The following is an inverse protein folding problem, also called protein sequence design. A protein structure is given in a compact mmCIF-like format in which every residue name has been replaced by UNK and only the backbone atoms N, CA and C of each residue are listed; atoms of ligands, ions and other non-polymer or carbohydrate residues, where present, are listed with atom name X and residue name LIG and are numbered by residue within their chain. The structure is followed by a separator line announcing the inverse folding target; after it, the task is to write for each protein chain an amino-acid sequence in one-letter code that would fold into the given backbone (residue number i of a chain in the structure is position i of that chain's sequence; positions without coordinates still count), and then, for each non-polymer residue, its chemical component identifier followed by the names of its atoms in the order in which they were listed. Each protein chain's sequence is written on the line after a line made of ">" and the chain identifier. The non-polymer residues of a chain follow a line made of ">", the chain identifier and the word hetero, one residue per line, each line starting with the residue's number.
data_IF_175590365402
#
_entry.id   IF_175590365402
#
_cell.length_a   1.000
_cell.length_b   1.000
_cell.length_c   1.000
_cell.angle_alpha   90.00
_cell.angle_beta   90.00
_cell.angle_gamma   90.00
#
_symmetry.space_group_name_H-M   'P 1'
#
loop_
_entity.id
_entity.type
_entity.pdbx_description
1 polymer ?
#
# COMPACT_ATOMS: atom_id res chain seq x y z
N UNK A 1 -15.03 -10.92 25.61
CA UNK A 1 -15.64 -10.07 24.48
C UNK A 1 -16.28 -10.35 23.47
N UNK A 2 -17.19 -10.24 22.56
CA UNK A 2 -18.18 -10.69 21.58
C UNK A 2 -17.94 -9.80 20.55
N UNK A 3 -16.76 -11.00 19.72
CA UNK A 3 -16.28 -9.73 18.75
C UNK A 3 -17.34 -9.89 17.23
N UNK A 4 -17.97 -9.41 16.69
CA UNK A 4 -19.28 -9.19 15.46
C UNK A 4 -18.21 -8.88 14.28
N UNK A 5 -18.21 -10.22 13.50
CA UNK A 5 -17.64 -9.53 12.17
C UNK A 5 -18.61 -8.48 11.49
N UNK A 6 -19.34 -7.46 11.78
CA UNK A 6 -20.13 -6.91 11.70
C UNK A 6 -18.86 -5.14 11.28
N UNK A 7 -19.38 -4.64 10.41
CA UNK A 7 -18.33 -3.00 9.93
C UNK A 7 -18.36 -2.01 11.17
N UNK A 8 -18.93 -2.15 11.86
CA UNK A 8 -19.11 -1.46 13.48
C UNK A 8 -17.85 -1.99 14.48
N UNK A 9 -17.08 -3.21 14.65
CA UNK A 9 -16.68 -3.36 15.40
C UNK A 9 -15.21 -2.60 15.36
N UNK A 10 -15.06 -2.22 16.64
CA UNK A 10 -13.75 -1.20 16.77
C UNK A 10 -12.58 -1.73 16.20
N UNK A 11 -12.60 -3.32 16.34
CA UNK A 11 -11.27 -3.89 15.94
C UNK A 11 -11.06 -4.26 14.67
N UNK A 12 -11.98 -3.67 13.73
CA UNK A 12 -11.65 -3.72 11.92
C UNK A 12 -11.49 -2.42 11.67
N UNK A 13 -11.85 -1.04 12.54
CA UNK A 13 -11.70 -0.02 12.02
C UNK A 13 -9.88 0.13 12.49
N UNK A 14 -9.89 -0.01 13.67
CA UNK A 14 -8.40 -0.03 14.58
C UNK A 14 -7.77 -0.99 13.40
N UNK A 15 -7.74 -2.22 13.11
CA UNK A 15 -7.19 -3.07 12.15
C UNK A 15 -6.84 -2.69 10.79
N UNK A 16 -7.77 -2.03 9.75
CA UNK A 16 -7.78 -0.94 8.88
C UNK A 16 -6.87 -0.38 9.04
N UNK A 17 -6.64 0.28 9.91
CA UNK A 17 -5.85 1.55 10.42
C UNK A 17 -4.36 1.37 9.96
N UNK A 18 -4.15 0.24 11.27
CA UNK A 18 -3.02 0.08 11.96
C UNK A 18 -2.26 -0.83 10.85
N UNK A 19 -2.85 -1.50 9.63
CA UNK A 19 -3.05 -2.24 8.88
C UNK A 19 -2.30 -1.29 7.34
N UNK A 20 -2.29 -0.30 7.75
CA UNK A 20 -1.96 1.11 6.58
C UNK A 20 -0.71 1.64 7.35
N UNK A 21 -0.80 2.59 8.42
CA UNK A 21 -0.54 3.15 9.11
C UNK A 21 1.22 2.64 9.94
N UNK A 22 0.87 1.76 10.73
CA UNK A 22 1.61 0.85 11.96
C UNK A 22 2.73 -0.47 11.35
N UNK A 23 1.99 -1.22 10.84
CA UNK A 23 2.67 -2.54 10.06
C UNK A 23 2.02 -2.71 8.88
N UNK A 24 2.21 -2.79 8.00
CA UNK A 24 1.63 -2.79 6.70
C UNK A 24 1.70 -4.30 6.21
N UNK A 25 2.80 -4.89 6.56
CA UNK A 25 3.29 -6.21 5.22
C UNK A 25 3.03 -7.48 6.99
N UNK A 26 2.26 -6.99 8.15
CA UNK A 26 1.94 -7.80 9.60
C UNK A 26 1.74 -9.08 9.34
N UNK A 27 2.40 -10.14 10.08
CA UNK A 27 1.66 -11.08 10.19
C UNK A 27 0.79 -11.25 11.25
N UNK A 28 -0.34 -11.05 11.35
CA UNK A 28 -1.05 -10.25 12.62
C UNK A 28 -1.42 -12.18 13.54
N UNK A 29 -1.22 -13.09 12.74
CA UNK A 29 -1.36 -14.53 13.63
C UNK A 29 -0.13 -14.63 14.64
N UNK A 30 1.38 -14.52 13.76
CA UNK A 30 2.22 -14.69 14.23
C UNK A 30 2.70 -13.20 15.18
N UNK A 31 2.06 -12.25 15.04
CA UNK A 31 2.40 -11.15 16.20
C UNK A 31 1.76 -11.60 17.44
N UNK A 32 0.35 -12.17 17.19
CA UNK A 32 -0.39 -12.01 18.41
C UNK A 32 -0.17 -13.20 19.45
N UNK A 33 0.25 -14.65 18.48
CA UNK A 33 1.27 -15.71 19.21
C UNK A 33 2.25 -15.54 19.90
N UNK A 34 2.89 -14.69 19.42
CA UNK A 34 4.32 -14.93 19.60
C UNK A 34 4.93 -13.64 21.26
N UNK A 35 3.67 -12.68 20.91
CA UNK A 35 3.20 -11.78 22.02
C UNK A 35 2.57 -11.99 23.02
N UNK A 36 1.47 -13.55 22.90
CA UNK A 36 0.80 -13.78 23.90
C UNK A 36 1.61 -14.33 24.79
N UNK A 37 2.73 -15.08 23.97
CA UNK A 37 3.69 -16.44 24.95
C UNK A 37 4.57 -15.43 25.73
N UNK A 38 4.87 -14.30 25.16
CA UNK A 38 5.99 -13.11 25.55
C UNK A 38 5.27 -12.84 26.67
N UNK A 39 3.62 -12.32 26.80
CA UNK A 39 3.34 -11.45 28.15
C UNK A 39 3.23 -12.80 29.43
N UNK A 40 3.21 -14.47 28.79
CA UNK A 40 3.13 -15.67 29.97
C UNK A 40 4.10 -16.08 30.20
N UNK A 41 4.97 -17.05 29.02
CA UNK A 41 5.90 -17.90 29.64
C UNK A 41 7.04 -17.05 29.49
N UNK A 42 7.24 -15.97 29.21
CA UNK A 42 8.72 -15.07 28.95
C UNK A 42 8.43 -14.05 29.70
N UNK A 43 7.30 -13.79 30.20
CA UNK A 43 7.14 -12.38 31.10
C UNK A 43 8.41 -12.08 31.85
N UNK A 44 9.41 -12.69 32.73
CA UNK A 44 10.62 -12.22 32.86
C UNK A 44 11.46 -12.09 32.09
N UNK A 45 12.11 -12.51 31.15
CA UNK A 45 12.80 -12.44 30.25
C UNK A 45 13.26 -11.11 30.04
N UNK A 46 14.47 -11.00 30.38
CA UNK A 46 15.16 -9.61 29.89
C UNK A 46 14.96 -8.86 28.48
N UNK A 47 14.61 -7.63 28.54
CA UNK A 47 14.32 -7.29 26.95
C UNK A 47 15.73 -7.17 25.94
N UNK A 48 17.10 -7.65 26.41
CA UNK A 48 17.91 -7.87 25.85
C UNK A 48 18.25 -9.26 25.06
N UNK A 49 17.49 -10.33 25.23
CA UNK A 49 17.15 -11.30 25.11
C UNK A 49 16.32 -11.64 24.03
N UNK A 50 16.02 -10.53 23.42
CA UNK A 50 15.25 -10.26 21.76
C UNK A 50 15.76 -9.65 20.86
N UNK A 51 15.40 -9.55 20.24
CA UNK A 51 16.49 -9.22 18.57
C UNK A 51 15.35 -7.74 18.56
N UNK A 52 16.04 -6.80 17.61
CA UNK A 52 15.76 -5.61 17.27
C UNK A 52 13.93 -5.72 16.70
N UNK A 53 13.87 -6.84 15.53
CA UNK A 53 13.10 -6.98 14.92
C UNK A 53 11.72 -7.80 16.33
N UNK A 54 12.03 -8.31 17.17
CA UNK A 54 11.30 -9.00 18.39
C UNK A 54 10.67 -7.90 19.09
N UNK A 55 11.49 -7.06 19.30
CA UNK A 55 11.09 -5.31 20.70
C UNK A 55 10.08 -4.84 19.66
N UNK A 56 10.68 -4.06 18.09
CA UNK A 56 10.08 -3.50 17.42
C UNK A 56 8.34 -3.91 17.04
N UNK A 57 8.52 -5.26 16.65
CA UNK A 57 6.96 -6.07 17.52
C UNK A 57 6.04 -5.69 18.35
N UNK A 58 7.34 -5.94 19.60
CA UNK A 58 6.46 -6.02 20.61
C UNK A 58 5.84 -4.37 20.93
N UNK A 59 6.44 -3.39 20.26
CA UNK A 59 5.88 -2.35 20.64
C UNK A 59 5.05 -2.60 19.75
N UNK A 60 4.50 -2.43 18.60
CA UNK A 60 3.75 -2.76 17.71
C UNK A 60 2.52 -3.47 18.06
N UNK A 61 2.63 -4.74 18.86
CA UNK A 61 1.71 -5.31 19.59
C UNK A 61 1.48 -4.37 21.00
N UNK A 62 2.10 -3.37 21.41
CA UNK A 62 1.69 -2.92 22.69
C UNK A 62 0.46 -1.80 21.85
N UNK A 63 0.71 -1.07 21.21
CA UNK A 63 0.06 -0.29 20.55
C UNK A 63 -1.15 -1.14 20.03
N UNK A 64 -1.41 -1.83 19.45
CA UNK A 64 -2.85 -2.98 18.99
C UNK A 64 -3.74 -2.69 20.58
N UNK A 65 -3.26 -3.20 22.13
CA UNK A 65 -3.84 -3.45 23.03
C UNK A 65 -4.18 -1.98 23.31
N UNK A 66 -3.50 -0.81 23.56
CA UNK A 66 -4.21 0.25 23.58
C UNK A 66 -4.97 0.42 22.50
N UNK A 67 -5.37 0.27 21.48
CA UNK A 67 -6.61 0.79 20.39
C UNK A 67 -7.77 0.36 21.29
N UNK A 68 -7.83 -0.83 21.62
CA UNK A 68 -9.39 -1.08 22.42
C UNK A 68 -9.23 -2.07 23.43
N UNK A 69 -10.01 -1.42 24.01
CA UNK A 69 -10.16 -1.50 25.88
C UNK A 69 -10.41 -2.89 25.97
N UNK A 70 -9.90 -3.90 26.86
CA UNK A 70 -10.18 -5.01 26.92
C UNK A 70 -9.56 -6.47 26.14
N UNK A 71 -8.91 -5.79 25.16
CA UNK A 71 -8.16 -6.81 24.57
C UNK A 71 -7.69 -7.50 24.93
N UNK A 72 -6.43 -7.13 25.85
CA UNK A 72 -5.31 -7.16 26.49
C UNK A 72 -5.93 -9.33 27.02
N UNK A 73 -6.95 -8.57 27.91
CA UNK A 73 -7.76 -9.12 29.05
C UNK A 73 -8.11 -10.44 27.91
N UNK A 74 -9.19 -9.86 26.70
CA UNK A 74 -9.58 -11.07 25.82
C UNK A 74 -8.59 -11.72 25.20
N UNK A 75 -7.30 -11.93 24.79
CA UNK A 75 -6.61 -12.37 24.61
C UNK A 75 -5.27 -13.27 25.47
N UNK A 76 -5.41 -12.84 26.70
CA UNK A 76 -4.81 -13.42 27.38
C UNK A 76 -5.71 -14.90 28.54
N UNK A 77 -7.07 -14.59 28.51
CA UNK A 77 -8.14 -15.39 29.06
C UNK A 77 -9.03 -16.43 27.81
N UNK A 78 -8.49 -15.56 26.55
CA UNK A 78 -9.18 -16.62 25.32
C UNK A 78 -8.50 -17.74 25.00
N UNK A 79 -8.97 -18.56 23.71
CA UNK A 79 -8.45 -19.37 23.16
C UNK A 79 -7.80 -19.45 22.07
N UNK A 80 -7.14 -19.87 21.22
CA UNK A 80 -6.87 -20.08 20.18
C UNK A 80 -8.12 -19.31 18.89
N UNK A 81 -9.15 -19.90 19.05
CA UNK A 81 -10.24 -19.69 18.07
C UNK A 81 -10.32 -18.03 18.49
N UNK A 82 -10.23 -17.20 19.60
CA UNK A 82 -9.93 -15.69 20.08
C UNK A 82 -9.19 -14.88 19.60
N UNK A 83 -7.81 -15.58 19.48
CA UNK A 83 -6.90 -14.95 18.48
C UNK A 83 -6.77 -14.80 17.16
N UNK A 84 -7.20 -16.14 16.69
CA UNK A 84 -7.72 -16.20 15.14
C UNK A 84 -8.93 -15.32 14.67
N UNK A 85 -9.84 -14.94 15.46
CA UNK A 85 -10.86 -14.03 15.60
C UNK A 85 -9.89 -12.60 15.42
N UNK A 86 -9.66 -12.39 16.48
CA UNK A 86 -8.62 -10.82 16.24
C UNK A 86 -7.67 -11.16 15.48
N UNK A 87 -7.17 -11.89 14.73
CA UNK A 87 -5.97 -11.77 13.82
C UNK A 87 -6.59 -11.65 12.54
N UNK A 88 -7.99 -12.35 11.77
CA UNK A 88 -8.67 -11.89 11.42
C UNK A 88 -9.14 -10.35 10.66
N UNK A 89 -9.66 -9.91 12.16
CA UNK A 89 -10.35 -8.00 12.31
C UNK A 89 -9.09 -7.63 12.34
N UNK A 90 -8.40 -7.42 12.88
CA UNK A 90 -6.97 -6.79 13.00
C UNK A 90 -6.12 -7.10 11.60
N UNK A 91 -6.43 -7.88 10.59
CA UNK A 91 -5.61 -8.06 9.43
C UNK A 91 -5.82 -7.04 7.98
N UNK A 92 -4.71 -6.35 7.73
CA UNK A 92 -4.53 -5.76 6.86
C UNK A 92 -5.53 -5.98 5.72
N UNK A 93 -5.49 -7.47 5.34
CA UNK A 93 -5.54 -7.85 4.12
C UNK A 93 -6.80 -7.74 3.15
N UNK A 94 -7.66 -7.29 4.69
CA UNK A 94 -9.32 -6.62 3.72
C UNK A 94 -9.00 -5.24 3.66
N UNK A 95 -8.85 -4.46 4.16
CA UNK A 95 -8.05 -3.00 4.16
C UNK A 95 -7.31 -3.18 2.34
N UNK A 96 -5.94 -3.45 2.34
CA UNK A 96 -5.44 -3.53 1.12
C UNK A 96 -6.26 -4.02 -0.08
N UNK A 97 -7.58 -5.45 0.38
CA UNK A 97 -8.02 -5.29 -1.27
C UNK A 97 -9.00 -4.61 -1.63
N UNK A 98 -9.80 -3.67 -0.73
CA UNK A 98 -10.43 -2.49 -0.68
C UNK A 98 -9.94 -1.57 -1.16
N UNK A 99 -8.60 -0.91 -1.17
CA UNK A 99 -7.61 0.01 -1.38
C UNK A 99 -6.98 -0.24 -2.70
N UNK A 100 -7.20 -1.80 -3.42
CA UNK A 100 -6.57 -2.24 -4.22
C UNK A 100 -7.97 -2.11 -5.28
N UNK A 101 -9.30 -2.62 -4.76
CA UNK A 101 -10.22 -2.30 -5.60
C UNK A 101 -10.86 -0.91 -5.95
N UNK A 102 -10.81 0.07 -5.01
CA UNK A 102 -10.83 1.54 -5.26
C UNK A 102 -10.13 2.36 -6.22
N UNK A 103 -9.02 2.00 -6.14
CA UNK A 103 -7.92 2.38 -6.69
C UNK A 103 -7.80 2.22 -8.28
N UNK A 104 -8.47 0.88 -8.34
CA UNK A 104 -8.25 0.65 -9.93
C UNK A 104 -8.59 1.42 -11.14
N UNK A 105 -9.92 1.71 -10.30
CA UNK A 105 -10.87 3.06 -11.22
C UNK A 105 -10.58 4.23 -10.99
N UNK A 106 -9.94 4.92 -10.11
CA UNK A 106 -9.43 5.94 -9.77
C UNK A 106 -8.07 6.19 -10.28
N UNK A 107 -7.24 5.55 -10.72
CA UNK A 107 -6.38 5.74 -11.26
C UNK A 107 -6.41 5.85 -13.04
N UNK A 108 -7.44 5.05 -13.34
CA UNK A 108 -7.88 5.56 -15.03
C UNK A 108 -8.31 7.04 -14.88
N UNK A 109 -9.43 7.52 -14.11
CA UNK A 109 -9.06 9.15 -14.10
C UNK A 109 -8.17 9.62 -14.10
N UNK A 110 -7.55 9.63 -12.88
CA UNK A 110 -6.24 10.19 -12.71
C UNK A 110 -5.07 9.87 -13.88
N UNK A 111 -4.70 9.03 -14.80
CA UNK A 111 -4.21 9.16 -16.02
C UNK A 111 -4.71 9.58 -17.02
N UNK A 112 -5.83 9.69 -16.92
CA UNK A 112 -6.90 10.48 -18.17
C UNK A 112 -6.21 11.71 -18.65
N UNK A 113 -6.08 12.50 -19.49
CA UNK A 113 -5.43 13.68 -19.66
C UNK A 113 -6.58 14.50 -19.39
N UNK A 114 -7.29 15.81 -18.87
CA UNK A 114 -7.97 16.36 -18.80
C UNK A 114 -8.76 16.85 -20.07
N UNK A 115 -10.09 16.65 -20.28
CA UNK A 115 -11.21 16.93 -21.62
C UNK A 115 -10.51 15.72 -22.69
N UNK A 116 -10.07 14.68 -22.54
CA UNK A 116 -9.39 13.84 -23.27
C UNK A 116 -9.96 12.32 -22.54
N UNK A 117 -9.97 11.03 -23.79
CA UNK A 117 -10.30 9.90 -23.59
C UNK A 117 -9.22 9.51 -23.26
N UNK A 118 -8.97 7.83 -22.86
CA UNK A 118 -7.92 7.34 -23.21
C UNK A 118 -8.01 6.64 -24.14
N UNK A 119 -7.06 6.34 -24.64
CA UNK A 119 -7.35 5.73 -26.72
C UNK A 119 -6.54 4.41 -26.41
N UNK A 120 -6.44 3.01 -26.81
CA UNK A 120 -8.32 2.67 -26.77
C UNK A 120 -9.03 2.56 -25.01
N UNK A 121 -10.26 3.29 -25.18
CA UNK A 121 -10.77 3.54 -23.80
C UNK A 121 -10.35 2.27 -23.02
N UNK A 122 -10.21 1.88 -21.53
CA UNK A 122 -9.57 1.49 -21.25
C UNK A 122 -10.95 1.01 -19.84
N UNK A 123 -11.43 -0.25 -19.81
CA UNK A 123 -12.19 -0.51 -18.79
C UNK A 123 -11.94 -0.90 -17.50
N UNK A 124 -12.28 -0.23 -16.71
CA UNK A 124 -12.42 0.05 -14.99
C UNK A 124 -12.13 -1.25 -14.46
N UNK A 125 -12.37 -2.27 -14.88
CA UNK A 125 -12.71 -4.18 -14.23
C UNK A 125 -11.79 -5.11 -15.49
N UNK A 126 -11.63 -4.38 -16.59
CA UNK A 126 -10.51 -5.45 -17.26
C UNK A 126 -8.96 -4.77 -16.74
N UNK A 127 -8.10 -5.97 -17.01
CA UNK A 127 -6.19 -5.42 -17.01
C UNK A 127 -5.53 -5.88 -18.21
N UNK A 128 -6.48 -6.53 -19.12
CA UNK A 128 -5.64 -7.21 -20.05
C UNK A 128 -5.28 -6.16 -20.91
N UNK A 129 -5.42 -4.70 -21.26
CA UNK A 129 -5.55 -3.84 -22.29
C UNK A 129 -4.70 -2.98 -21.30
N UNK A 130 -4.29 -2.89 -20.26
CA UNK A 130 -3.41 -2.05 -19.50
C UNK A 130 -1.96 -2.37 -19.55
N UNK A 131 -1.11 -1.85 -18.57
CA UNK A 131 0.48 -2.07 -19.28
C UNK A 131 0.79 -1.46 -20.23
N UNK A 132 1.65 -2.65 -20.51
CA UNK A 132 2.70 -2.42 -21.88
C UNK A 132 1.85 -2.38 -23.43
N UNK A 133 0.39 -2.99 -22.78
CA UNK A 133 -0.45 -3.03 -24.25
C UNK A 133 -1.16 -1.71 -24.71
N UNK A 134 -1.10 -0.86 -23.75
CA UNK A 134 -1.64 0.78 -24.08
C UNK A 134 -0.90 2.04 -23.52
N UNK A 135 -0.58 2.66 -24.90
CA UNK A 135 -0.02 4.14 -25.10
C UNK A 135 0.15 4.64 -23.45
N UNK A 136 -0.61 5.18 -23.34
CA UNK A 136 -0.71 5.96 -21.74
C UNK A 136 -0.31 5.24 -20.61
N UNK A 137 -0.83 3.47 -20.27
CA UNK A 137 0.12 2.84 -19.13
C UNK A 137 1.11 2.37 -19.68
N UNK A 138 1.60 2.23 -21.02
CA UNK A 138 3.27 1.90 -21.33
C UNK A 138 3.99 2.56 -20.62
N UNK A 139 3.94 4.27 -21.61
CA UNK A 139 5.02 5.23 -20.94
C UNK A 139 4.83 5.52 -19.12
N UNK A 140 3.84 5.49 -18.38
CA UNK A 140 4.42 5.15 -17.21
C UNK A 140 4.88 4.61 -16.10
N UNK A 141 4.57 3.04 -16.91
CA UNK A 141 5.29 1.87 -16.35
C UNK A 141 6.61 1.41 -16.80
N UNK A 142 6.88 2.47 -17.76
CA UNK A 142 8.09 2.18 -18.27
C UNK A 142 9.40 2.33 -17.98
N UNK A 143 10.39 1.45 -18.02
CA UNK A 143 12.14 1.81 -17.11
C UNK A 143 12.25 3.44 -17.24
N UNK A 144 12.21 4.39 -16.73
CA UNK A 144 12.55 5.68 -16.19
C UNK A 144 13.61 5.87 -17.29
N UNK A 145 15.35 5.16 -17.56
CA UNK A 145 16.26 5.34 -18.29
C UNK A 145 16.26 4.28 -19.31
N UNK A 146 14.80 4.49 -20.25
CA UNK A 146 14.64 3.92 -21.44
C UNK A 146 14.12 4.84 -21.87
N UNK A 147 13.87 4.66 -23.35
CA UNK A 147 13.35 6.01 -24.12
C UNK A 147 12.15 4.99 -24.82
N UNK A 148 10.69 5.75 -24.35
CA UNK A 148 9.82 4.79 -24.79
C UNK A 148 9.62 5.07 -26.35
N UNK A 149 10.21 5.67 -26.79
CA UNK A 149 9.55 6.27 -28.48
C UNK A 149 10.49 4.67 -29.19
N UNK A 150 10.78 4.43 -28.62
CA UNK A 150 12.17 3.23 -29.38
C UNK A 150 10.68 2.01 -29.75
N UNK A 151 10.73 1.61 -30.75
CA UNK A 151 9.19 0.77 -31.38
C UNK A 151 9.89 -0.90 -30.99
N UNK A 152 11.04 -0.66 -30.81
CA UNK A 152 11.84 -2.29 -30.90
C UNK A 152 11.75 -2.14 -29.11
N UNK A 153 12.00 -1.70 -28.85
CA UNK A 153 12.14 -1.92 -27.14
C UNK A 153 10.42 -2.18 -26.67
N UNK A 154 9.45 -1.50 -27.27
CA UNK A 154 7.82 -1.15 -26.68
C UNK A 154 8.15 -3.22 -27.27
N UNK A 155 8.42 -3.06 -28.23
CA UNK A 155 8.22 -4.89 -29.03
C UNK A 155 8.18 -6.00 -28.01
N UNK A 156 9.62 -5.48 -27.71
CA UNK A 156 10.35 -6.48 -26.75
C UNK A 156 9.61 -6.42 -25.26
N UNK A 157 9.07 -5.66 -24.88
CA UNK A 157 8.35 -5.34 -23.57
C UNK A 157 7.25 -5.88 -23.62
N UNK A 158 6.41 -5.97 -24.74
CA UNK A 158 5.35 -6.43 -24.49
C UNK A 158 5.36 -7.91 -25.37
N UNK A 159 6.31 -8.23 -25.91
CA UNK A 159 6.57 -10.17 -25.55
C UNK A 159 6.75 -10.75 -24.65
N UNK A 160 7.91 -9.63 -23.80
CA UNK A 160 8.27 -10.18 -22.35
C UNK A 160 10.07 -10.77 -23.05
N UNK A 161 10.31 -10.49 -24.03
CA UNK A 161 11.81 -10.55 -24.48
C UNK A 161 12.51 -9.49 -23.30
N UNK A 162 12.53 -8.62 -22.89
CA UNK A 162 12.91 -7.59 -22.25
C UNK A 162 12.03 -7.79 -20.30
N UNK A 163 12.50 -8.67 -19.77
CA UNK A 163 11.80 -8.33 -18.31
C UNK A 163 12.73 -7.06 -17.58
N UNK A 164 11.82 -6.32 -17.08
CA UNK A 164 12.17 -5.27 -16.53
C UNK A 164 12.52 -5.51 -14.94
N UNK A 165 13.65 -5.15 -14.55
CA UNK A 165 14.12 -5.88 -13.39
C UNK A 165 14.02 -4.58 -12.02
N UNK A 166 14.23 -5.34 -10.75
CA UNK A 166 13.55 -4.23 -10.16
C UNK A 166 13.99 -3.72 -9.27
N UNK A 167 15.49 -3.13 -9.79
CA UNK A 167 16.25 -1.69 -9.53
C UNK A 167 16.32 -0.95 -11.06
N UNK A 168 14.62 -1.12 -11.86
CA UNK A 168 14.33 -0.15 -12.92
C UNK A 168 13.28 0.57 -12.03
N UNK A 169 13.09 1.64 -11.69
CA UNK A 169 12.00 2.42 -11.64
C UNK A 169 11.02 2.83 -13.12
N UNK A 170 9.87 2.63 -12.35
CA UNK A 170 9.15 3.12 -13.73
C UNK A 170 8.81 4.78 -13.61
N UNK A 171 8.77 4.84 -14.28
CA UNK A 171 8.58 6.46 -15.09
C UNK A 171 7.27 7.17 -14.12
N UNK A 172 6.09 6.44 -13.96
CA UNK A 172 5.37 7.08 -12.99
C UNK A 172 5.54 7.59 -11.80
N UNK A 173 7.07 7.08 -11.16
CA UNK A 173 7.35 7.39 -9.73
C UNK A 173 7.59 9.08 -10.12
N UNK A 174 8.48 9.36 -10.59
CA UNK A 174 9.04 10.87 -10.92
C UNK A 174 8.05 12.44 -11.11
N UNK A 175 8.61 13.35 -10.87
CA UNK A 175 7.90 14.45 -10.80
C UNK A 175 7.58 14.80 -12.47
N UNK A 176 6.12 15.01 -12.36
CA UNK A 176 5.64 15.29 -13.97
C UNK A 176 6.26 14.37 -15.34
N UNK A 177 6.48 12.75 -14.72
CA UNK A 177 7.08 12.11 -15.43
C UNK A 177 8.05 12.04 -16.14
N UNK A 178 9.58 12.51 -15.36
CA UNK A 178 10.59 12.81 -16.13
C UNK A 178 11.47 12.51 -15.26
N UNK A 179 12.29 11.84 -16.28
CA UNK A 179 13.79 11.26 -15.54
C UNK A 179 14.92 11.82 -16.07
N UNK A 180 15.52 12.04 -14.89
CA UNK A 180 17.14 12.96 -14.86
C UNK A 180 18.14 12.13 -14.82
N UNK A 181 18.86 11.97 -16.57
CA UNK A 181 19.96 11.08 -16.26
C UNK A 181 21.22 11.26 -15.52
N UNK A 182 21.62 12.44 -15.00
CA UNK A 182 22.40 12.78 -14.50
C UNK A 182 22.15 13.01 -12.76
N UNK A 183 21.34 13.35 -12.98
CA UNK A 183 20.64 12.96 -11.00
C UNK A 183 19.32 12.33 -11.22
N UNK A 184 19.75 11.12 -11.27
CA UNK A 184 18.52 9.71 -11.19
C UNK A 184 17.14 10.46 -9.69
N UNK A 185 17.87 10.82 -8.65
CA UNK A 185 16.97 11.36 -7.41
C UNK A 185 16.22 12.39 -7.75
N UNK A 186 16.34 13.39 -8.54
CA UNK A 186 15.45 14.09 -8.94
C UNK A 186 14.55 13.67 -9.34
N UNK A 187 13.39 14.25 -8.65
CA UNK A 187 11.81 14.05 -9.00
C UNK A 187 11.51 12.89 -8.31
N UNK A 188 12.07 11.73 -8.04
CA UNK A 188 12.06 10.81 -7.46
C UNK A 188 10.68 10.77 -6.64
N UNK A 189 9.81 9.95 -6.42
CA UNK A 189 8.46 9.46 -5.65
C UNK A 189 7.56 11.04 -5.16
N UNK A 190 8.28 11.64 -6.16
CA UNK A 190 7.42 12.99 -6.14
C UNK A 190 6.06 13.09 -7.34
N UNK A 191 5.71 11.94 -7.65
CA UNK A 191 4.63 12.38 -9.13
C UNK A 191 3.26 12.32 -8.23
N UNK A 192 2.97 13.50 -9.31
CA UNK A 192 1.00 13.38 -8.54
C UNK A 192 0.60 12.53 -9.07
N UNK A 193 0.71 11.04 -9.18
CA UNK A 193 0.29 9.56 -9.26
C UNK A 193 0.27 9.51 -7.58
N UNK A 194 1.30 9.22 -7.29
CA UNK A 194 1.78 9.22 -5.81
C UNK A 194 1.16 9.61 -4.44
N UNK A 195 1.14 10.91 -4.69
CA UNK A 195 0.23 11.69 -4.18
C UNK A 195 -1.19 11.57 -3.80
N UNK A 196 -1.75 11.63 -5.21
CA UNK A 196 -3.01 10.80 -5.37
C UNK A 196 -3.64 9.80 -4.72
N UNK A 197 -2.63 8.64 -4.97
CA UNK A 197 -2.12 7.07 -4.59
C UNK A 197 -2.69 7.38 -3.09
N UNK A 198 -1.35 7.96 -2.38
CA UNK A 198 -1.48 8.41 -0.75
C UNK A 198 -3.14 9.32 -0.49
N UNK A 199 -2.91 10.02 -0.83
CA UNK A 199 -4.82 10.46 -0.19
C UNK A 199 -5.69 9.94 -0.43
N UNK A 200 -6.05 8.93 -1.33
CA UNK A 200 -6.87 7.78 -1.81
C UNK A 200 -6.68 7.07 -0.63
N UNK A 201 -5.69 6.33 0.03
CA UNK A 201 -5.39 5.02 0.53
C UNK A 201 -6.21 5.84 2.47
N UNK A 202 -4.66 6.74 2.24
CA UNK A 202 -4.62 7.11 3.81
C UNK A 202 -5.12 7.93 4.62
N UNK A 203 -5.81 8.82 3.46
CA UNK A 203 -6.79 9.98 4.15
C UNK A 203 -8.61 9.71 3.69
N UNK A 204 -8.92 9.75 2.33
CA UNK A 204 -10.26 9.37 1.81
C UNK A 204 -10.37 9.36 0.51
N UNK A 205 -10.91 8.64 -0.30
CA UNK A 205 -10.82 8.86 -2.40
C UNK A 205 -11.44 10.31 -2.39
N UNK A 206 -12.43 11.11 -1.41
CA UNK A 206 -12.99 12.24 -1.79
C UNK A 206 -12.58 12.98 -1.38
N UNK A 207 -10.84 12.96 -0.75
CA UNK A 207 -9.50 14.31 -0.76
C UNK A 207 -8.74 14.36 -1.84
N UNK A 208 -8.95 12.94 -2.74
CA UNK A 208 -7.87 13.54 -4.29
C UNK A 208 -9.07 14.79 -4.96
N UNK A 209 -7.98 15.45 -4.93
CA UNK A 209 -8.32 16.87 -5.69
C UNK A 209 -7.12 17.07 -6.53
N UNK A 210 -7.11 16.44 -8.09
CA UNK A 210 -6.00 16.55 -9.01
C UNK A 210 -5.66 18.17 -9.37
N UNK A 211 -6.39 19.22 -9.34
CA UNK A 211 -5.89 20.33 -9.99
C UNK A 211 -5.16 21.29 -8.66
N UNK A 212 -5.59 21.11 -7.29
CA UNK A 212 -4.90 21.36 -5.46
C UNK A 212 -3.53 20.48 -5.93
N UNK A 213 -3.71 19.53 -6.21
CA UNK A 213 -2.03 18.37 -5.73
C UNK A 213 -1.35 19.28 -6.85
N UNK A 214 -1.47 19.19 -7.76
CA UNK A 214 -0.49 19.70 -9.31
C UNK A 214 0.11 21.23 -8.92
N UNK A 215 -0.96 22.23 -7.94
CA UNK A 215 -0.43 23.33 -7.59
C UNK A 215 0.44 22.98 -6.43
N UNK A 216 -0.30 22.53 -5.71
CA UNK A 216 1.08 22.03 -4.01
C UNK A 216 2.10 21.67 -4.51
N UNK A 217 2.80 20.68 -5.80
CA UNK A 217 3.78 20.15 -6.16
C UNK A 217 4.09 21.56 -7.06
N UNK A 218 3.90 22.33 -7.53
CA UNK A 218 4.72 23.47 -8.24
C UNK A 218 4.91 24.14 -7.19
N UNK A 219 4.85 24.27 -5.92
CA UNK A 219 5.18 25.17 -5.23
C UNK A 219 5.76 25.02 -3.75
N UNK A 220 6.27 23.56 -3.79
CA UNK A 220 7.58 23.02 -2.99
C UNK A 220 9.14 22.25 -3.53
N UNK A 221 9.15 23.31 -5.00
CA UNK A 221 9.99 23.40 -6.03
C UNK A 221 11.03 24.37 -5.68
#
# INVERSE_FOLDING_TARGET
>A
MIFNSSATDPLVHYGRHFGRTVHALCNFQALLTNRILRMGELADAPEENFTAKEQCEHHVFQELLKSVAGLEECLMQGGDDEVDAVAELASASGARGDDTKSLKGSVLNWITPKGQNLIPPLARDMKVDCGFHHERTGVLLFPAGLDWSNSETKAKLKSGEIIVTGDQWPLFLYADYHYDLKDPWNGLFQSALLVCAYRHTFTSPSSVDRELIQVMLRFME
#
